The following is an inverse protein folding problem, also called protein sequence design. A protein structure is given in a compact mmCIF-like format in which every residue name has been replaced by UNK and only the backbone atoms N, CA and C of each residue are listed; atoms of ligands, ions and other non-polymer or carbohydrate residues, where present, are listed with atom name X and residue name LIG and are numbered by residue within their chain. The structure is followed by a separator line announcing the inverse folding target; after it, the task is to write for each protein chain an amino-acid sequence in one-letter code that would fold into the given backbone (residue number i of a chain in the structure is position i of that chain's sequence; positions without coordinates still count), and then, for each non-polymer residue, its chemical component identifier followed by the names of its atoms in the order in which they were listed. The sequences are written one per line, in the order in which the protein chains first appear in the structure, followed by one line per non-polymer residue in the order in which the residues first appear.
data_IF_909919345712
#
_entry.id   IF_909919345712
#
_cell.length_a   1.000
_cell.length_b   1.000
_cell.length_c   1.000
_cell.angle_alpha   90.00
_cell.angle_beta   90.00
_cell.angle_gamma   90.00
#
_symmetry.space_group_name_H-M   'P 1'
#
loop_
_entity.id
_entity.type
_entity.pdbx_description
1 polymer ?
#
# COMPACT_ATOMS: atom_id res chain seq x y z
N UNK A 1 -20.87 1.59 12.98
CA UNK A 1 -20.20 1.33 12.09
C UNK A 1 -20.89 0.73 10.98
N UNK A 2 -20.51 1.23 9.51
CA UNK A 2 -21.52 0.54 8.36
C UNK A 2 -21.20 -0.80 8.28
N UNK A 3 -21.75 -1.46 8.08
CA UNK A 3 -21.61 -3.21 7.31
C UNK A 3 -20.39 -3.36 6.95
N UNK A 4 -19.61 -4.27 6.84
CA UNK A 4 -18.60 -4.35 5.66
C UNK A 4 -18.91 -5.55 4.92
N UNK A 5 -18.92 -5.86 3.37
CA UNK A 5 -19.29 -7.08 2.94
C UNK A 5 -18.37 -8.32 3.47
N UNK A 6 -17.05 -7.72 3.54
CA UNK A 6 -16.04 -8.81 3.85
C UNK A 6 -15.23 -7.93 5.12
N UNK A 7 -14.90 -9.07 5.67
CA UNK A 7 -14.40 -8.92 7.26
C UNK A 7 -13.36 -10.32 7.58
N UNK A 8 -12.36 -9.48 8.02
CA UNK A 8 -11.10 -10.27 8.44
C UNK A 8 -11.00 -10.51 10.20
N UNK A 9 -10.97 -11.69 10.53
CA UNK A 9 -11.23 -11.90 11.74
C UNK A 9 -8.82 -12.45 12.03
N UNK A 10 -8.78 -11.44 12.98
CA UNK A 10 -7.36 -11.78 13.19
C UNK A 10 -6.84 -13.06 13.94
N UNK A 11 -7.75 -12.69 15.06
CA UNK A 11 -7.73 -13.87 16.14
C UNK A 11 -7.61 -15.20 15.47
N UNK A 12 -8.71 -15.62 14.62
CA UNK A 12 -8.82 -16.89 14.14
C UNK A 12 -8.81 -17.21 12.52
N UNK A 13 -7.06 -16.13 12.35
CA UNK A 13 -6.84 -16.04 10.79
C UNK A 13 -7.58 -16.40 9.22
N UNK A 14 -9.27 -15.55 9.42
CA UNK A 14 -9.98 -16.20 8.92
C UNK A 14 -10.89 -14.66 8.16
N UNK A 15 -10.70 -14.81 6.82
CA UNK A 15 -11.85 -13.60 5.68
C UNK A 15 -13.15 -14.44 5.54
N UNK A 16 -13.93 -13.46 5.64
CA UNK A 16 -15.56 -13.94 5.64
C UNK A 16 -16.29 -13.27 4.66
N UNK A 17 -16.85 -13.31 3.51
CA UNK A 17 -17.73 -12.41 2.97
C UNK A 17 -19.13 -12.95 2.87
N UNK A 18 -20.20 -11.23 3.00
CA UNK A 18 -21.19 -11.57 2.89
C UNK A 18 -21.71 -11.11 1.92
N UNK A 19 -23.38 -11.90 1.19
CA UNK A 19 -23.71 -11.31 -0.21
C UNK A 19 -25.12 -11.87 0.06
N UNK A 20 -26.37 -11.00 -1.02
CA UNK A 20 -26.90 -11.77 -1.82
C UNK A 20 -27.40 -12.06 -2.96
N UNK A 21 -28.35 -12.23 -3.00
CA UNK A 21 -28.91 -12.56 -4.67
C UNK A 21 -28.42 -11.32 -5.59
N UNK A 22 -27.32 -11.52 -6.68
CA UNK A 22 -27.51 -10.03 -8.00
C UNK A 22 -28.62 -9.68 -8.29
N UNK A 23 -28.79 -8.42 -8.32
CA UNK A 23 -29.64 -7.64 -9.20
C UNK A 23 -29.65 -7.90 -10.39
N UNK A 24 -31.42 -7.91 -10.96
CA UNK A 24 -32.18 -7.98 -12.36
C UNK A 24 -32.45 -7.16 -12.33
N UNK A 25 -32.96 -6.76 -13.88
CA UNK A 25 -34.10 -5.40 -14.36
C UNK A 25 -35.21 -5.57 -13.09
N UNK A 26 -35.86 -6.87 -12.57
CA UNK A 26 -37.20 -6.63 -12.06
C UNK A 26 -36.78 -6.78 -10.58
N UNK A 27 -35.67 -6.76 -9.81
CA UNK A 27 -35.26 -6.75 -8.77
C UNK A 27 -34.18 -8.12 -8.37
N UNK A 28 -34.15 -8.26 -7.28
CA UNK A 28 -33.59 -9.52 -6.66
C UNK A 28 -33.07 -11.39 -7.70
N UNK A 29 -32.32 -11.53 -8.40
CA UNK A 29 -32.57 -12.69 -9.14
C UNK A 29 -32.71 -13.96 -8.08
N UNK A 30 -33.49 -14.73 -9.02
CA UNK A 30 -33.77 -16.05 -8.26
C UNK A 30 -32.56 -17.12 -8.31
N UNK A 31 -32.81 -18.06 -7.62
CA UNK A 31 -31.46 -19.04 -8.12
C UNK A 31 -31.01 -19.60 -9.52
N UNK A 32 -32.24 -19.67 -9.99
CA UNK A 32 -32.43 -20.30 -11.64
C UNK A 32 -31.89 -18.78 -12.56
N UNK A 33 -31.66 -17.73 -11.95
CA UNK A 33 -30.91 -16.97 -12.80
C UNK A 33 -29.84 -16.13 -12.45
N UNK A 34 -29.60 -16.33 -11.13
CA UNK A 34 -28.11 -16.13 -10.41
C UNK A 34 -27.29 -16.98 -10.33
N UNK A 35 -27.57 -18.78 -10.12
CA UNK A 35 -26.42 -19.43 -10.03
C UNK A 35 -26.53 -19.78 -11.33
N UNK A 36 -25.55 -19.63 -12.55
CA UNK A 36 -24.85 -19.87 -13.72
C UNK A 36 -24.73 -21.18 -13.91
N UNK A 37 -24.02 -21.71 -13.21
CA UNK A 37 -23.50 -23.82 -13.12
C UNK A 37 -23.72 -24.06 -11.76
N UNK A 38 -22.85 -25.34 -11.23
CA UNK A 38 -23.05 -25.93 -10.22
C UNK A 38 -21.87 -25.40 -9.47
N UNK A 39 -20.86 -24.81 -9.75
CA UNK A 39 -19.77 -23.85 -8.77
C UNK A 39 -19.65 -22.12 -8.88
N UNK A 40 -20.31 -21.47 -9.66
CA UNK A 40 -20.82 -20.11 -10.00
C UNK A 40 -21.71 -19.68 -9.80
N UNK A 41 -21.83 -18.93 -8.98
CA UNK A 41 -22.96 -17.95 -8.42
C UNK A 41 -22.67 -16.18 -8.84
N UNK A 42 -23.80 -15.97 -9.40
CA UNK A 42 -23.69 -14.15 -9.51
C UNK A 42 -24.08 -13.58 -7.77
N UNK A 43 -23.87 -12.95 -7.09
CA UNK A 43 -23.71 -11.87 -6.41
C UNK A 43 -23.90 -10.67 -6.16
N UNK A 44 -24.47 -9.81 -5.38
CA UNK A 44 -23.77 -8.47 -4.91
C UNK A 44 -23.57 -8.47 -3.23
N UNK A 45 -22.86 -7.68 -3.30
CA UNK A 45 -22.12 -8.04 -1.46
C UNK A 45 -23.20 -7.16 -0.93
N UNK A 46 -23.17 -7.76 0.02
CA UNK A 46 -23.93 -7.64 1.56
C UNK A 46 -23.48 -6.19 2.44
N UNK A 47 -22.75 -4.98 2.15
CA UNK A 47 -22.47 -3.80 3.02
C UNK A 47 -21.58 -3.69 2.08
N UNK A 48 -20.40 -2.53 2.90
CA UNK A 48 -19.66 -1.37 1.55
C UNK A 48 -18.48 -3.08 2.07
N UNK A 49 -17.40 -2.57 0.66
CA UNK A 49 -16.49 -3.20 0.48
C UNK A 49 -15.15 -2.51 0.59
N UNK A 50 -14.30 -2.36 1.49
CA UNK A 50 -12.65 -1.47 1.13
C UNK A 50 -11.77 -1.54 0.23
N UNK A 51 -11.45 -0.57 -0.51
CA UNK A 51 -10.46 -0.19 -0.95
C UNK A 51 -9.15 0.02 -0.76
N UNK A 52 -7.50 -0.20 -1.22
CA UNK A 52 -6.43 -0.27 -0.31
C UNK A 52 -5.96 0.74 -2.42
N UNK A 53 -5.25 1.64 -2.21
CA UNK A 53 -4.59 2.41 -3.29
C UNK A 53 -2.82 1.57 -3.62
N UNK A 54 -3.04 0.80 -4.79
CA UNK A 54 -2.30 -0.34 -4.97
C UNK A 54 -0.55 0.98 -5.30
N UNK A 55 0.30 0.25 -4.99
CA UNK A 55 1.44 1.01 -4.84
C UNK A 55 2.07 2.48 -4.07
N UNK A 56 1.19 2.54 -3.03
CA UNK A 56 1.31 3.73 -2.33
C UNK A 56 1.08 3.16 -0.70
N UNK A 57 1.95 4.28 0.45
CA UNK A 57 1.42 3.56 1.60
C UNK A 57 1.33 5.04 2.58
N UNK A 58 0.59 5.44 2.78
CA UNK A 58 -0.16 6.97 3.87
C UNK A 58 0.06 6.89 5.14
N UNK A 59 0.62 7.60 6.10
CA UNK A 59 0.72 7.48 7.27
C UNK A 59 -0.95 7.28 7.96
N UNK A 60 -0.57 6.40 8.89
CA UNK A 60 -1.57 5.85 10.23
C UNK A 60 -2.01 6.59 10.92
N UNK A 61 -3.74 6.61 10.47
CA UNK A 61 -4.23 7.66 12.09
C UNK A 61 -4.27 6.84 13.18
N UNK A 62 -4.75 6.09 13.59
CA UNK A 62 -4.84 5.08 14.32
C UNK A 62 -4.08 3.52 13.81
N UNK A 63 -3.13 2.90 15.38
CA UNK A 63 -2.98 1.61 15.10
C UNK A 63 -3.00 0.80 16.38
N UNK A 64 -2.79 -0.63 16.37
CA UNK A 64 -2.41 -1.53 17.71
C UNK A 64 -1.36 -0.75 18.32
N UNK A 65 -1.13 -0.38 19.55
CA UNK A 65 0.00 -0.35 20.40
C UNK A 65 0.20 -1.67 20.72
N UNK A 66 1.67 -1.78 20.47
CA UNK A 66 2.30 -3.49 21.04
C UNK A 66 1.84 -4.07 22.53
N UNK A 67 0.77 -5.18 22.51
CA UNK A 67 0.32 -5.99 23.38
C UNK A 67 -1.05 -5.40 23.64
N UNK A 68 -1.42 -4.55 23.05
CA UNK A 68 -3.02 -3.52 23.66
C UNK A 68 -3.80 -2.93 22.63
N UNK A 69 -4.22 -2.37 22.68
CA UNK A 69 -5.52 -1.83 22.22
C UNK A 69 -5.44 -1.55 20.87
N UNK A 70 -6.28 -0.90 19.93
CA UNK A 70 -6.08 -0.28 18.73
C UNK A 70 -6.59 1.39 19.31
N UNK A 71 -6.00 1.99 18.77
CA UNK A 71 -5.71 3.77 19.51
C UNK A 71 -5.37 4.65 17.62
N UNK A 72 -5.54 5.52 18.29
CA UNK A 72 -5.36 7.29 17.45
C UNK A 72 -3.98 7.43 17.88
N UNK A 73 -3.17 7.82 16.98
CA UNK A 73 -1.57 8.28 16.91
C UNK A 73 -1.85 9.59 18.22
N UNK A 74 -2.72 10.03 18.48
CA UNK A 74 -2.80 11.33 18.76
C UNK A 74 -2.79 11.19 20.75
N UNK A 75 -3.14 9.19 20.97
CA UNK A 75 -2.95 8.97 21.84
C UNK A 75 -2.00 8.59 22.82
N UNK A 76 -1.13 9.53 24.47
CA UNK A 76 -0.23 10.17 24.77
C UNK A 76 0.55 8.17 24.74
N UNK A 77 0.11 7.55 24.59
CA UNK A 77 0.68 6.15 24.86
C UNK A 77 1.71 6.10 23.30
N UNK A 78 1.04 6.46 22.41
CA UNK A 78 1.96 6.15 21.35
C UNK A 78 3.29 7.32 21.53
N UNK A 79 2.98 8.62 22.15
CA UNK A 79 4.31 9.02 22.66
C UNK A 79 5.19 8.43 23.18
N UNK A 80 4.77 7.62 24.30
CA UNK A 80 5.38 6.94 25.03
C UNK A 80 6.60 5.70 24.67
N UNK A 81 5.20 5.35 23.59
CA UNK A 81 5.68 3.92 22.63
C UNK A 81 6.92 4.22 21.67
N UNK A 82 6.93 5.55 21.05
CA UNK A 82 7.92 5.87 19.79
C UNK A 82 9.03 6.67 20.71
N UNK A 83 8.79 6.90 21.76
CA UNK A 83 10.27 7.72 22.39
C UNK A 83 11.14 6.92 22.70
N UNK A 84 10.88 5.43 22.91
CA UNK A 84 11.57 4.36 22.77
C UNK A 84 10.96 3.11 22.52
N UNK A 85 11.16 2.39 21.15
CA UNK A 85 10.43 1.48 20.91
C UNK A 85 10.98 -0.15 21.43
N UNK A 86 12.00 0.19 21.41
CA UNK A 86 13.24 -1.04 21.94
C UNK A 86 13.42 -0.97 23.54
N UNK A 87 12.42 -0.39 24.19
CA UNK A 87 12.73 -0.72 25.69
C UNK A 87 11.68 -2.26 25.78
N UNK A 88 12.73 -2.84 27.18
CA UNK A 88 11.98 -3.69 27.60
C UNK A 88 10.68 -4.05 27.91
N UNK A 89 10.42 -2.68 27.86
CA UNK A 89 8.78 -2.82 29.07
C UNK A 89 7.73 -3.43 27.22
N UNK A 90 7.50 -3.39 26.37
CA UNK A 90 7.37 -3.06 25.30
C UNK A 90 7.23 -5.30 24.68
N UNK A 91 8.11 -5.73 25.18
CA UNK A 91 8.20 -7.14 25.11
C UNK A 91 9.34 -7.04 24.18
N UNK A 92 10.04 -8.38 23.94
CA UNK A 92 11.07 -8.85 22.91
C UNK A 92 10.18 -8.60 20.95
N UNK A 93 11.19 -8.18 20.23
CA UNK A 93 11.02 -8.44 18.52
C UNK A 93 10.80 -9.80 18.31
N UNK A 94 9.84 -10.66 17.80
CA UNK A 94 9.89 -11.60 17.50
C UNK A 94 10.94 -12.31 16.58
N UNK A 95 11.35 -11.25 15.59
CA UNK A 95 12.54 -11.61 14.86
C UNK A 95 13.67 -10.72 14.94
N UNK A 96 14.73 -10.96 15.35
CA UNK A 96 16.04 -10.09 15.79
C UNK A 96 16.27 -9.33 14.95
N UNK A 97 16.39 -7.65 15.48
CA UNK A 97 16.81 -6.59 14.74
C UNK A 97 18.00 -6.47 14.93
N UNK A 98 19.05 -6.67 13.57
CA UNK A 98 20.37 -6.22 13.20
C UNK A 98 20.69 -4.84 14.18
N UNK A 99 21.89 -4.78 14.48
CA UNK A 99 22.44 -3.59 14.95
C UNK A 99 22.19 -2.18 14.64
N UNK A 100 22.64 -2.40 12.90
CA UNK A 100 22.69 -1.51 12.13
C UNK A 100 21.59 -0.57 12.02
N UNK A 101 20.37 -1.78 11.80
CA UNK A 101 18.84 -1.69 11.89
C UNK A 101 17.75 -0.72 12.53
N UNK A 102 18.42 -1.30 13.64
CA UNK A 102 17.98 -1.06 15.23
C UNK A 102 18.43 1.00 15.22
N UNK A 103 19.85 0.80 15.22
CA UNK A 103 20.27 2.49 15.29
C UNK A 103 19.39 3.25 14.21
N UNK A 104 19.45 3.04 12.98
CA UNK A 104 18.78 3.25 11.61
C UNK A 104 17.17 3.84 12.15
N UNK A 105 16.68 2.82 12.92
CA UNK A 105 15.30 3.10 13.56
C UNK A 105 15.21 3.82 14.87
N UNK A 106 16.23 3.55 15.69
CA UNK A 106 16.15 4.39 16.64
C UNK A 106 16.58 6.05 16.64
N UNK A 107 16.77 6.07 15.09
CA UNK A 107 17.37 7.85 14.83
C UNK A 107 16.30 8.08 14.18
N UNK A 108 14.62 7.68 13.82
CA UNK A 108 14.02 7.88 13.36
C UNK A 108 12.95 8.36 14.10
N UNK A 109 12.96 7.80 15.35
CA UNK A 109 11.96 7.55 16.51
C UNK A 109 12.06 8.70 17.75
N UNK A 110 11.07 9.22 18.82
CA UNK A 110 11.58 10.38 19.89
C UNK A 110 10.07 10.73 20.24
N UNK A 111 9.94 11.65 20.61
CA UNK A 111 8.81 12.07 21.29
C UNK A 111 8.00 13.21 20.42
N UNK A 112 8.38 13.32 19.60
CA UNK A 112 7.74 14.28 18.44
C UNK A 112 7.05 13.19 17.36
N UNK A 113 7.34 11.98 16.91
CA UNK A 113 7.17 10.99 16.21
C UNK A 113 5.48 10.70 16.27
N UNK A 114 4.75 10.24 16.66
CA UNK A 114 3.72 10.41 17.00
C UNK A 114 2.47 11.15 16.85
N UNK A 115 3.03 12.05 17.18
CA UNK A 115 2.12 13.38 16.80
C UNK A 115 2.41 13.94 15.44
N UNK A 116 3.60 14.03 15.06
CA UNK A 116 4.12 14.13 13.02
C UNK A 116 3.56 13.16 12.11
N UNK A 117 3.63 12.20 12.33
CA UNK A 117 2.71 10.87 12.21
C UNK A 117 1.19 11.20 11.70
N UNK A 118 0.35 11.27 13.11
CA UNK A 118 -0.85 12.07 13.03
C UNK A 118 -1.27 12.49 12.06
N UNK A 119 -0.63 14.24 12.01
CA UNK A 119 -0.78 15.16 11.45
C UNK A 119 -0.61 14.72 10.23
N UNK A 120 0.51 14.24 9.79
CA UNK A 120 0.60 14.07 8.03
C UNK A 120 -0.31 12.93 7.83
N UNK A 121 -1.11 12.03 8.68
CA UNK A 121 -1.96 10.90 8.20
C UNK A 121 -3.13 11.99 7.86
N UNK A 122 -3.93 12.92 8.94
CA UNK A 122 -4.93 13.28 9.12
C UNK A 122 -4.56 14.36 7.70
N UNK A 123 -3.56 15.34 7.65
CA UNK A 123 -3.18 15.82 6.39
C UNK A 123 -3.25 15.02 4.85
N UNK A 124 -3.08 13.61 4.59
CA UNK A 124 -3.10 12.99 3.79
C UNK A 124 -4.51 12.51 3.55
N UNK A 125 -5.40 11.78 4.62
CA UNK A 125 -6.98 11.77 4.58
C UNK A 125 -7.84 13.50 3.77
N UNK A 126 -7.26 14.11 4.30
CA UNK A 126 -8.27 15.40 4.07
C UNK A 126 -7.39 15.78 2.48
N UNK A 127 -6.28 15.53 2.35
CA UNK A 127 -5.90 15.50 0.35
C UNK A 127 -6.74 15.16 -0.34
N UNK A 128 -6.75 13.28 0.18
CA UNK A 128 -7.71 12.38 -0.68
C UNK A 128 -8.70 12.78 -0.76
N UNK A 129 -9.41 13.35 0.10
CA UNK A 129 -11.23 13.50 -0.02
C UNK A 129 -10.90 14.85 -0.82
N UNK A 130 -10.63 15.33 -0.82
CA UNK A 130 -10.72 16.81 -1.05
C UNK A 130 -10.33 16.48 -2.70
N UNK A 131 -8.89 16.03 -3.09
CA UNK A 131 -9.30 14.76 -4.83
C UNK A 131 -10.63 14.30 -5.05
N UNK A 132 -11.10 13.54 -4.36
CA UNK A 132 -12.66 12.78 -5.05
C UNK A 132 -13.37 13.72 -4.46
N UNK A 133 -13.82 14.93 -3.90
CA UNK A 133 -14.39 15.66 -3.79
C UNK A 133 -14.61 17.24 -5.07
N UNK A 134 -13.25 17.11 -5.50
CA UNK A 134 -12.84 18.09 -6.72
C UNK A 134 -13.41 17.09 -7.64
N UNK A 135 -13.48 15.83 -8.22
CA UNK A 135 -13.77 15.10 -8.95
C UNK A 135 -15.23 14.80 -9.36
N UNK A 136 -16.06 14.66 -8.17
CA UNK A 136 -17.21 14.48 -8.08
C UNK A 136 -17.69 15.65 -8.48
N UNK A 137 -17.47 17.02 -8.88
CA UNK A 137 -17.38 18.15 -8.92
C UNK A 137 -17.12 18.82 -10.67
N UNK A 138 -16.36 18.08 -10.69
CA UNK A 138 -15.94 18.37 -11.93
C UNK A 138 -16.76 17.37 -13.31
N UNK A 139 -16.92 15.60 -12.40
CA UNK A 139 -18.08 15.36 -13.13
C UNK A 139 -19.62 15.71 -13.04
N UNK A 140 -19.61 16.63 -12.11
CA UNK A 140 -20.92 17.11 -11.85
C UNK A 140 -21.56 16.07 -11.48
N UNK A 141 -21.35 15.11 -10.94
CA UNK A 141 -21.88 13.71 -9.55
C UNK A 141 -22.05 13.95 -8.14
N UNK A 142 -22.95 13.30 -7.63
CA UNK A 142 -23.23 13.73 -6.59
C UNK A 142 -22.85 12.09 -5.98
N UNK A 143 -22.38 12.10 -4.31
CA UNK A 143 -22.04 10.91 -3.94
C UNK A 143 -22.99 9.67 -4.26
N UNK A 144 -23.98 9.73 -4.84
CA UNK A 144 -25.01 8.69 -5.18
C UNK A 144 -25.14 8.58 -6.85
N UNK A 145 -24.57 9.10 -7.44
CA UNK A 145 -24.55 8.96 -8.78
C UNK A 145 -22.37 8.87 -9.46
N UNK A 146 -21.88 9.05 -7.99
CA UNK A 146 -20.62 8.92 -8.52
C UNK A 146 -19.64 7.46 -8.41
N UNK A 147 -19.36 7.31 -9.79
CA UNK A 147 -18.24 5.97 -9.81
C UNK A 147 -17.09 6.05 -9.92
N UNK A 148 -16.04 5.07 -8.89
CA UNK A 148 -14.86 4.85 -9.27
C UNK A 148 -14.45 4.19 -10.29
N UNK A 149 -13.23 4.70 -11.14
CA UNK A 149 -12.87 3.27 -12.11
C UNK A 149 -11.66 2.92 -11.47
N UNK A 150 -11.33 1.38 -11.49
CA UNK A 150 -10.27 0.44 -10.78
C UNK A 150 -9.71 -0.62 -11.52
N UNK A 151 -8.67 -0.30 -11.72
CA UNK A 151 -7.75 -1.41 -12.19
C UNK A 151 -6.40 -2.03 -11.14
N UNK A 152 -7.06 -3.17 -11.39
CA UNK A 152 -6.25 -4.29 -10.48
C UNK A 152 -5.12 -5.37 -10.84
N UNK A 153 -4.10 -5.25 -9.96
CA UNK A 153 -2.62 -5.82 -10.17
C UNK A 153 -3.22 -7.15 -10.18
N UNK A 154 -2.17 -8.18 -10.36
CA UNK A 154 -2.53 -9.78 -10.43
C UNK A 154 -3.17 -9.91 -8.69
N UNK A 155 -2.72 -9.41 -7.71
CA UNK A 155 -3.58 -9.79 -6.39
C UNK A 155 -4.79 -9.01 -6.33
N UNK A 156 -5.99 -9.28 -6.82
CA UNK A 156 -7.44 -8.11 -6.68
C UNK A 156 -7.56 -8.10 -5.15
N UNK A 157 -7.59 -8.52 -4.32
CA UNK A 157 -7.42 -8.50 -2.99
C UNK A 157 -6.00 -8.53 -1.87
N UNK A 158 -6.39 -7.97 -1.14
CA UNK A 158 -4.94 -8.15 0.31
C UNK A 158 -5.46 -9.04 1.52
N UNK A 159 -4.71 -9.16 2.05
CA UNK A 159 -5.36 -10.53 3.16
C UNK A 159 -6.08 -9.83 4.34
N UNK A 160 -6.44 -8.86 4.16
CA UNK A 160 -7.56 -7.81 4.76
C UNK A 160 -9.26 -8.00 4.30
N UNK A 161 -8.96 -8.30 3.36
CA UNK A 161 -10.26 -8.37 2.08
C UNK A 161 -10.38 -7.25 1.44
N UNK A 162 -9.64 -6.41 1.46
CA UNK A 162 -9.70 -5.30 0.94
C UNK A 162 -9.33 -5.35 -0.56
N UNK A 163 -9.58 -4.51 -1.23
CA UNK A 163 -9.84 -4.30 -2.93
C UNK A 163 -8.35 -3.89 -3.10
N UNK A 164 -7.40 -4.00 -3.61
CA UNK A 164 -6.39 -3.71 -4.27
C UNK A 164 -5.99 -3.26 -6.22
N UNK A 165 -6.08 -2.06 -5.55
CA UNK A 165 -6.23 -1.08 -7.57
C UNK A 165 -5.71 0.29 -7.28
N UNK A 166 -4.98 0.38 -8.95
CA UNK A 166 -4.97 1.96 -8.84
C UNK A 166 -6.48 2.30 -9.02
N UNK A 167 -6.92 3.47 -8.86
CA UNK A 167 -8.11 3.85 -8.19
C UNK A 167 -7.83 5.33 -9.08
N UNK A 168 -9.19 5.74 -9.92
CA UNK A 168 -9.44 7.00 -10.61
C UNK A 168 -11.58 7.44 -10.60
N UNK A 169 -11.60 8.82 -10.95
CA UNK A 169 -13.07 8.63 -11.25
C UNK A 169 -13.14 8.15 -12.81
N UNK A 170 -14.71 7.65 -12.42
CA UNK A 170 -15.30 6.84 -13.87
C UNK A 170 -15.55 7.89 -15.11
N UNK A 171 -14.48 7.95 -15.49
CA UNK A 171 -14.68 8.71 -16.79
C UNK A 171 -14.55 7.59 -17.70
N UNK A 172 -15.62 7.40 -18.38
CA UNK A 172 -15.29 6.66 -19.96
C UNK A 172 -14.88 7.40 -21.46
N UNK A 173 -15.10 8.68 -21.49
CA UNK A 173 -14.29 9.62 -22.42
C UNK A 173 -12.94 9.96 -22.02
N UNK A 174 -11.77 9.73 -22.38
CA UNK A 174 -11.18 10.41 -22.07
C UNK A 174 -10.40 11.53 -21.81
N UNK A 175 -11.71 12.72 -22.23
CA UNK A 175 -11.06 14.14 -22.87
C UNK A 175 -12.24 14.68 -22.22
N UNK A 176 -13.54 14.35 -21.78
CA UNK A 176 -15.02 14.85 -21.21
C UNK A 176 -15.35 14.63 -19.76
N UNK A 177 -15.44 14.95 -19.07
CA UNK A 177 -15.59 16.57 -19.42
C UNK A 177 -14.04 17.69 -19.34
N UNK A 178 -13.41 16.88 -18.52
CA UNK A 178 -11.58 17.46 -19.13
C UNK A 178 -10.84 16.03 -19.28
N UNK A 179 -9.45 16.47 -19.82
CA UNK A 179 -8.57 15.04 -19.69
C UNK A 179 -8.69 14.39 -18.14
N UNK A 180 -8.73 13.35 -18.77
CA UNK A 180 -8.64 12.18 -17.49
C UNK A 180 -7.59 12.68 -16.72
N UNK A 181 -7.93 12.55 -15.06
CA UNK A 181 -6.34 12.78 -14.63
C UNK A 181 -5.96 11.33 -14.39
N UNK A 182 -4.41 11.56 -13.41
CA UNK A 182 -3.88 10.16 -13.07
C UNK A 182 -4.43 10.21 -12.06
N UNK A 183 -4.27 8.35 -11.73
CA UNK A 183 -5.07 7.63 -10.84
C UNK A 183 -4.56 8.42 -9.40
N UNK A 184 -5.62 8.40 -7.87
CA UNK A 184 -5.54 9.10 -7.11
C UNK A 184 -3.98 8.21 -6.31
N UNK A 185 -4.05 7.17 -6.87
CA UNK A 185 -2.72 6.70 -6.60
C UNK A 185 -1.54 7.73 -7.23
N UNK A 186 -0.84 8.06 -8.16
CA UNK A 186 -0.21 9.21 -8.40
C UNK A 186 -0.50 9.92 -8.03
N UNK A 187 -1.97 10.59 -7.76
CA UNK A 187 -2.07 12.56 -7.59
C UNK A 187 -1.47 12.53 -5.59
N UNK A 188 -1.55 11.14 -5.03
CA UNK A 188 -1.27 11.67 -3.74
C UNK A 188 0.33 11.84 -3.63
N UNK A 189 1.13 10.82 -4.49
CA UNK A 189 2.03 10.85 -4.55
C UNK A 189 3.12 12.28 -5.22
N UNK A 190 2.68 12.63 -6.24
CA UNK A 190 3.00 13.50 -6.60
C UNK A 190 2.49 15.16 -5.82
N UNK A 191 1.86 14.84 -4.46
CA UNK A 191 1.63 15.82 -3.54
C UNK A 191 2.16 15.20 -2.26
N UNK A 192 3.67 14.94 -2.17
CA UNK A 192 3.85 13.67 -0.95
C UNK A 192 2.96 13.75 0.41
N UNK A 193 1.85 12.83 -0.55
CA UNK A 193 1.12 12.70 0.82
C UNK A 193 0.77 10.80 0.46
N UNK A 194 1.93 10.15 -0.07
CA UNK A 194 1.86 8.60 0.52
C UNK A 194 3.34 8.71 0.36
N UNK A 195 4.23 7.97 0.81
CA UNK A 195 5.40 7.32 0.42
C UNK A 195 4.63 6.50 -1.27
N UNK A 196 5.88 6.10 -1.62
CA UNK A 196 5.41 5.03 -2.80
C UNK A 196 5.97 3.22 -1.98
N UNK A 197 5.18 2.32 -2.25
CA UNK A 197 5.12 1.70 -1.71
C UNK A 197 5.13 -0.10 -2.75
N UNK A 198 5.30 -0.10 -3.95
CA UNK A 198 5.75 -1.00 -4.88
C UNK A 198 6.27 -2.57 -4.41
N UNK A 199 5.17 -3.00 -4.96
CA UNK A 199 5.05 -4.74 -4.57
C UNK A 199 4.95 -5.51 -5.77
N UNK A 200 5.76 -6.07 -6.08
CA UNK A 200 5.94 -6.94 -7.20
C UNK A 200 4.81 -8.22 -6.43
N UNK A 201 3.71 -8.59 -7.41
CA UNK A 201 3.93 -8.07 -9.08
C UNK A 201 3.14 -7.25 -9.55
N UNK A 202 2.36 -6.14 -8.46
CA UNK A 202 1.45 -5.37 -8.84
C UNK A 202 1.76 -3.87 -8.83
N UNK A 203 2.99 -3.98 -9.97
CA UNK A 203 3.51 -2.63 -10.25
C UNK A 203 2.94 -1.48 -11.09
N UNK A 204 2.53 -2.36 -12.46
CA UNK A 204 2.10 -1.86 -13.72
C UNK A 204 0.57 -2.64 -14.12
N UNK A 205 -0.81 -2.51 -13.43
CA UNK A 205 -2.07 -2.89 -13.62
C UNK A 205 -2.14 -2.79 -15.21
N UNK A 206 -1.76 -1.76 -15.79
CA UNK A 206 -2.10 -1.50 -17.52
C UNK A 206 -1.18 -2.30 -18.62
N UNK A 207 0.08 -3.09 -18.11
CA UNK A 207 0.56 -3.14 -18.98
C UNK A 207 1.55 -4.79 -18.50
N UNK A 208 0.08 -5.39 -17.59
CA UNK A 208 0.68 -6.44 -16.97
C UNK A 208 0.42 -7.65 -17.40
N UNK A 209 1.39 -8.92 -17.82
CA UNK A 209 1.78 -9.96 -18.58
C UNK A 209 0.26 -10.48 -18.00
N UNK A 210 0.83 -12.11 -18.65
CA UNK A 210 -0.82 -13.16 -18.87
C UNK A 210 -0.29 -13.40 -17.44
N UNK A 211 0.38 -14.30 -17.11
CA UNK A 211 0.94 -14.98 -15.41
C UNK A 211 1.90 -14.38 -14.66
N UNK A 212 1.76 -14.47 -13.65
CA UNK A 212 3.09 -14.04 -12.68
C UNK A 212 4.34 -14.52 -12.84
N UNK A 213 4.56 -15.74 -13.58
CA UNK A 213 5.77 -15.89 -13.54
C UNK A 213 6.30 -15.26 -14.54
N UNK A 214 6.01 -14.62 -16.04
CA UNK A 214 5.81 -13.79 -16.96
C UNK A 214 6.38 -12.65 -16.21
N UNK A 215 5.67 -12.23 -15.36
CA UNK A 215 5.81 -11.08 -14.95
C UNK A 215 7.18 -10.84 -14.12
N UNK A 216 8.15 -11.80 -13.83
CA UNK A 216 9.52 -11.67 -13.03
C UNK A 216 10.49 -10.96 -13.89
N UNK A 217 11.15 -10.16 -13.19
CA UNK A 217 11.81 -9.45 -13.57
C UNK A 217 13.58 -10.08 -14.00
N UNK A 218 13.81 -10.35 -15.35
CA UNK A 218 15.46 -10.77 -15.09
C UNK A 218 16.49 -10.71 -14.45
N UNK A 219 17.34 -11.08 -13.65
CA UNK A 219 18.30 -10.43 -13.06
C UNK A 219 19.00 -9.74 -13.63
N UNK A 220 19.78 -8.52 -13.21
CA UNK A 220 20.52 -7.48 -13.66
C UNK A 220 19.38 -6.60 -14.66
N UNK A 221 17.45 -6.31 -14.67
CA UNK A 221 17.19 -5.67 -15.54
C UNK A 221 16.20 -4.86 -14.94
N UNK A 222 16.24 -4.77 -13.86
CA UNK A 222 15.63 -3.82 -12.82
C UNK A 222 15.66 -2.54 -12.87
N UNK A 223 16.90 -1.76 -12.93
CA UNK A 223 16.84 -0.76 -13.18
C UNK A 223 16.29 -0.30 -14.87
N UNK A 224 16.54 -0.92 -15.61
CA UNK A 224 15.98 -1.34 -17.08
C UNK A 224 14.30 -1.06 -17.29
N UNK A 225 14.09 -2.18 -16.76
CA UNK A 225 12.53 -2.13 -16.35
C UNK A 225 12.16 -0.91 -15.77
N UNK A 226 12.84 0.10 -14.53
CA UNK A 226 12.15 1.21 -14.14
C UNK A 226 12.45 2.74 -14.92
N UNK A 227 12.92 2.24 -15.96
CA UNK A 227 13.15 3.40 -16.75
C UNK A 227 13.04 3.55 -18.26
N UNK A 228 11.94 2.15 -18.39
CA UNK A 228 10.62 2.02 -19.72
C UNK A 228 9.80 1.69 -19.46
N UNK A 229 9.51 1.28 -17.72
CA UNK A 229 7.85 1.00 -17.62
C UNK A 229 7.20 2.41 -17.67
N UNK A 230 6.23 3.22 -18.05
CA UNK A 230 5.90 4.63 -17.76
C UNK A 230 5.45 5.29 -16.68
N UNK A 231 4.55 3.94 -15.97
CA UNK A 231 3.90 3.52 -14.51
C UNK A 231 4.93 4.16 -13.72
N UNK A 232 5.46 3.62 -13.18
CA UNK A 232 6.51 3.16 -12.41
C UNK A 232 7.61 4.49 -12.62
N UNK A 233 7.84 5.05 -13.56
CA UNK A 233 9.03 5.83 -14.04
C UNK A 233 8.20 7.00 -13.46
N UNK A 234 7.11 7.17 -14.07
CA UNK A 234 6.05 8.60 -13.55
C UNK A 234 6.07 8.34 -11.75
N UNK A 235 5.88 7.64 -11.49
CA UNK A 235 5.45 7.40 -10.10
C UNK A 235 7.15 8.14 -9.32
N UNK A 236 7.86 7.04 -9.65
CA UNK A 236 9.57 7.16 -8.73
C UNK A 236 9.50 8.69 -8.86
N UNK A 237 9.10 9.13 -10.29
CA UNK A 237 9.47 10.94 -10.71
C UNK A 237 9.03 11.58 -9.76
N UNK A 238 7.54 11.16 -9.25
CA UNK A 238 6.91 12.24 -8.30
C UNK A 238 6.81 12.12 -7.39
N UNK A 239 7.44 11.12 -6.94
CA UNK A 239 8.03 11.12 -5.40
C UNK A 239 9.09 11.63 -5.36
N UNK A 240 10.08 11.64 -6.08
CA UNK A 240 11.11 12.52 -6.17
C UNK A 240 11.15 13.86 -6.02
N UNK A 241 10.56 14.05 -7.15
CA UNK A 241 9.91 15.51 -7.19
C UNK A 241 9.18 16.36 -5.87
N UNK A 242 8.64 15.96 -5.10
CA UNK A 242 7.71 15.87 -4.26
C UNK A 242 9.07 16.27 -2.57
N UNK A 243 9.99 15.24 -2.75
CA UNK A 243 10.86 15.22 -1.74
C UNK A 243 12.18 16.40 -2.34
N UNK A 244 12.22 16.71 -3.37
CA UNK A 244 13.09 17.54 -3.97
C UNK A 244 12.60 18.96 -3.16
N UNK A 245 10.77 19.12 -3.18
CA UNK A 245 10.38 20.22 -3.09
C UNK A 245 9.58 20.64 -1.42
N UNK A 246 10.52 19.55 -0.79
CA UNK A 246 9.62 19.30 0.57
C UNK A 246 8.25 19.09 0.99
N UNK A 247 7.67 18.26 0.29
CA UNK A 247 5.81 18.90 0.06
C UNK A 247 5.55 17.99 1.03
N UNK A 248 4.75 17.89 1.51
CA UNK A 248 4.08 16.94 2.43
C UNK A 248 4.41 16.40 3.59
N UNK A 249 4.62 14.89 3.73
CA UNK A 249 5.82 13.67 4.52
C UNK A 249 7.22 13.95 4.10
N UNK A 250 7.63 15.04 3.13
CA UNK A 250 8.57 15.06 2.70
C UNK A 250 9.30 16.95 3.82
N UNK A 251 8.14 17.37 4.20
CA UNK A 251 8.41 18.57 4.79
C UNK A 251 9.91 18.80 5.62
N UNK A 252 10.62 19.90 5.16
CA UNK A 252 11.68 20.14 5.72
C UNK A 252 11.89 20.34 6.94
N UNK A 253 10.60 21.00 7.82
CA UNK A 253 11.14 21.57 9.09
C UNK A 253 10.06 20.32 9.64
N UNK A 254 8.70 19.96 9.48
CA UNK A 254 8.33 18.42 10.44
C UNK A 254 8.01 17.55 9.25
N UNK A 255 9.24 16.73 8.87
CA UNK A 255 8.72 15.40 8.04
C UNK A 255 8.04 14.47 8.53
N UNK A 256 7.80 13.56 7.67
CA UNK A 256 7.42 12.63 8.55
C UNK A 256 8.60 11.68 9.08
N UNK A 257 8.46 11.08 9.88
CA UNK A 257 10.41 10.44 10.43
C UNK A 257 10.25 9.09 10.42
N UNK A 258 8.90 8.43 10.30
CA UNK A 258 8.90 6.56 10.29
C UNK A 258 7.95 6.59 9.38
N UNK A 259 8.58 5.64 8.43
CA UNK A 259 7.63 5.18 7.34
C UNK A 259 6.46 4.60 8.02
N UNK A 260 5.18 4.40 7.15
CA UNK A 260 3.59 3.71 7.89
C UNK A 260 4.06 2.03 7.98
N UNK A 261 4.84 1.70 7.29
CA UNK A 261 5.26 0.49 7.24
C UNK A 261 6.35 -0.26 8.61
N UNK A 262 7.23 0.58 9.20
CA UNK A 262 8.30 0.62 9.90
C UNK A 262 7.13 0.67 11.43
N UNK A 263 6.20 1.96 11.16
CA UNK A 263 5.54 1.72 12.31
C UNK A 263 4.75 0.84 12.56
N UNK A 264 4.29 0.12 11.64
CA UNK A 264 3.14 -0.65 11.99
C UNK A 264 4.50 -2.40 12.48
N UNK A 265 5.44 -2.52 11.60
CA UNK A 265 6.64 -3.71 12.46
C UNK A 265 7.32 -3.03 13.89
N UNK A 266 6.92 -2.29 14.36
CA UNK A 266 7.30 -1.56 15.78
C UNK A 266 6.68 -2.02 16.12
N UNK A 267 5.18 -1.35 16.01
CA UNK A 267 3.92 -1.85 17.13
C UNK A 267 3.98 -3.43 17.34
N UNK A 268 3.56 -3.97 15.94
CA UNK A 268 3.94 -5.99 15.84
C UNK A 268 4.89 -6.27 16.38
N UNK A 269 5.56 -5.81 16.46
CA UNK A 269 7.27 -6.56 17.45
C UNK A 269 7.77 -7.40 16.39
N UNK A 270 7.35 -7.05 14.98
CA UNK A 270 8.01 -7.59 14.01
C UNK A 270 8.95 -7.26 12.81
N UNK A 271 9.72 -8.15 12.51
CA UNK A 271 11.16 -6.63 11.50
C UNK A 271 10.43 -7.56 10.05
N UNK A 272 10.91 -6.03 9.13
CA UNK A 272 10.65 -6.17 7.92
C UNK A 272 10.74 -7.79 7.11
N UNK A 273 9.71 -7.97 6.24
CA UNK A 273 9.50 -9.70 5.90
C UNK A 273 10.12 -9.73 4.26
N UNK A 274 9.77 -8.44 3.65
CA UNK A 274 10.24 -8.45 1.76
C UNK A 274 11.11 -8.52 1.55
N UNK A 275 11.64 -8.82 0.66
CA UNK A 275 13.21 -8.94 -0.08
C UNK A 275 12.79 -6.97 -1.02
N UNK A 276 14.16 -7.34 -1.64
CA UNK A 276 14.11 -5.78 -2.12
C UNK A 276 15.04 -6.00 -2.79
N UNK A 277 14.52 -5.09 -4.12
CA UNK A 277 15.12 -4.82 -5.33
C UNK A 277 15.58 -3.07 -5.24
N UNK A 278 16.59 -2.72 -5.92
CA UNK A 278 17.07 -1.55 -5.59
C UNK A 278 16.80 -1.64 -7.16
N UNK A 279 15.79 -0.33 -7.87
CA UNK A 279 15.58 -0.11 -9.00
C UNK A 279 16.83 1.03 -9.51
N UNK A 280 17.90 1.42 -9.17
CA UNK A 280 18.56 2.42 -9.63
C UNK A 280 19.87 1.46 -9.59
N UNK A 281 19.92 0.12 -9.71
CA UNK A 281 20.77 -1.12 -10.03
C UNK A 281 20.82 -1.91 -10.52
N UNK A 282 21.57 -2.26 -11.30
CA UNK A 282 21.79 -3.56 -12.37
C UNK A 282 22.38 -5.13 -11.73
N UNK A 283 21.68 -5.00 -10.36
CA UNK A 283 22.30 -6.37 -9.38
C UNK A 283 21.24 -7.18 -10.22
N UNK A 284 21.67 -8.62 -9.74
CA UNK A 284 21.55 -9.77 -9.88
C UNK A 284 20.80 -10.60 -8.22
N UNK A 285 20.52 -9.25 -7.34
CA UNK A 285 20.35 -9.66 -5.46
C UNK A 285 19.46 -9.37 -5.40
N UNK A 286 18.84 -10.32 -4.68
CA UNK A 286 17.58 -9.79 -3.74
C UNK A 286 18.32 -9.26 -2.87
N UNK A 287 17.82 -8.00 -2.05
CA UNK A 287 18.45 -7.72 -0.79
C UNK A 287 17.28 -8.35 0.16
N UNK A 288 18.48 -8.76 1.26
CA UNK A 288 17.30 -9.67 2.55
C UNK A 288 16.11 -8.00 3.45
N UNK A 289 14.98 -8.41 3.78
CA UNK A 289 14.19 -7.31 4.12
C UNK A 289 14.62 -6.28 5.12
N UNK A 290 15.54 -7.13 6.15
CA UNK A 290 16.62 -6.04 7.15
C UNK A 290 17.25 -5.03 6.27
N UNK A 291 17.42 -5.24 5.23
CA UNK A 291 18.75 -4.22 4.82
C UNK A 291 18.16 -3.34 3.52
N UNK A 292 16.88 -3.28 3.77
CA UNK A 292 16.54 -1.58 2.79
C UNK A 292 17.02 -0.56 3.12
N UNK A 293 17.10 -0.43 4.42
CA UNK A 293 18.03 1.16 4.27
C UNK A 293 19.20 1.44 3.73
N UNK A 294 19.79 0.27 3.09
CA UNK A 294 20.90 0.10 2.47
C UNK A 294 20.54 1.19 0.55
N UNK A 295 18.82 0.67 0.46
CA UNK A 295 18.37 2.15 -0.88
C UNK A 295 17.71 2.81 -0.40
N UNK A 296 18.56 4.23 -0.04
CA UNK A 296 18.01 5.37 0.20
C UNK A 296 16.91 5.86 0.27
N UNK A 297 16.34 5.61 -1.21
CA UNK A 297 15.25 6.77 -1.18
C UNK A 297 14.01 5.44 -1.41
N UNK A 298 12.80 5.87 -0.75
CA UNK A 298 11.73 4.81 -0.86
C UNK A 298 11.31 4.21 -2.63
N UNK A 299 11.47 5.54 -3.00
CA UNK A 299 11.04 5.66 -4.96
C UNK A 299 12.12 4.82 -5.58
N UNK A 300 12.99 4.51 -4.95
CA UNK A 300 13.83 3.50 -5.50
C UNK A 300 13.71 1.87 -4.90
N UNK A 301 12.88 1.43 -4.19
CA UNK A 301 12.49 0.26 -3.67
C UNK A 301 11.14 -0.35 -3.97
N UNK A 302 11.63 -1.50 -4.60
CA UNK A 302 10.85 -2.67 -4.91
C UNK A 302 10.64 -3.67 -4.64
N UNK A 303 9.86 -4.07 -3.37
CA UNK A 303 9.64 -5.03 -2.74
C UNK A 303 9.06 -6.68 -3.21
N UNK A 304 9.76 -7.54 -2.75
CA UNK A 304 9.55 -8.90 -3.22
C UNK A 304 8.92 -9.33 -2.03
N UNK A 305 7.44 -9.88 -2.15
CA UNK A 305 7.01 -10.62 -1.07
C UNK A 305 7.55 -12.27 -1.01
N UNK A 306 8.02 -12.72 0.56
CA UNK A 306 8.98 -13.92 0.57
C UNK A 306 8.01 -15.62 -0.30
N UNK A 307 6.70 -15.75 -0.61
CA UNK A 307 6.03 -15.91 -1.27
C UNK A 307 6.66 -16.30 -2.59
N UNK A 308 7.02 -15.07 -3.54
CA UNK A 308 7.66 -14.77 -4.77
C UNK A 308 8.94 -15.23 -4.89
N UNK A 309 9.83 -15.05 -4.16
CA UNK A 309 11.45 -15.14 -3.99
C UNK A 309 11.52 -16.27 -4.71
N UNK A 310 10.91 -17.75 -4.23
CA UNK A 310 11.36 -18.95 -5.56
C UNK A 310 11.37 -18.94 -6.92
N UNK A 311 10.58 -17.90 -7.31
CA UNK A 311 10.42 -17.49 -9.03
C UNK A 311 11.56 -16.53 -9.47
N UNK A 312 11.68 -15.68 -8.76
CA UNK A 312 13.27 -14.89 -9.32
C UNK A 312 14.34 -15.84 -8.74
N UNK A 313 14.62 -16.67 -7.77
CA UNK A 313 15.56 -17.90 -7.61
C UNK A 313 15.15 -18.43 -8.93
N UNK A 314 14.56 -19.21 -9.35
CA UNK A 314 14.12 -20.29 -10.65
C UNK A 314 14.99 -19.16 -11.85
N UNK A 315 15.01 -18.30 -11.74
CA UNK A 315 14.55 -17.27 -12.93
C UNK A 315 16.53 -16.33 -12.94
N UNK A 316 17.14 -16.94 -11.92
CA UNK A 316 19.13 -16.55 -11.80
C UNK A 316 18.94 -15.78 -11.18
N UNK A 317 17.90 -15.02 -10.00
CA UNK A 317 18.23 -14.23 -8.75
C UNK A 317 19.06 -14.66 -7.78
N UNK A 318 19.93 -14.08 -7.25
CA UNK A 318 20.56 -14.56 -6.09
C UNK A 318 20.04 -13.81 -4.60
N UNK A 319 20.00 -14.77 -3.64
CA UNK A 319 19.19 -13.98 -2.76
C UNK A 319 20.43 -13.69 -1.22
N UNK A 320 20.24 -12.80 -0.66
CA UNK A 320 21.35 -12.71 0.19
C UNK A 320 20.54 -13.07 1.26
N UNK A 321 20.79 -14.36 1.94
CA UNK A 321 20.41 -15.54 2.62
C UNK A 321 20.50 -14.33 4.42
N UNK A 322 21.32 -13.57 4.71
CA UNK A 322 21.74 -12.65 6.06
C UNK A 322 21.27 -11.10 6.03
N UNK A 323 21.52 -10.54 6.95
CA UNK A 323 21.60 -9.03 7.08
C UNK A 323 22.95 -8.74 7.09
N UNK A 324 23.01 -7.40 6.22
CA UNK A 324 24.25 -7.01 6.37
C UNK A 324 25.27 -5.90 7.16
#
# INVERSE_FOLDING_TARGET
MAKKAIQSDSERHRTTGFARPADMDSGPGTPAQTVHDGDTVNVRLDGNLAVRLLGIDTPEISFSLPQGKFAGLEDPRWTEFLTDPFADRWGPMSTPVPPRLRAFLAAKVGADAAATHYEHAVASREAFRTLVEQDMQIMQQTPATFTYYMNFGFEVTDGYGRLLCMLNRNQPSATVPTPRPPSYNLRMLERGRAFPYFIWPNINPWDRPETVEEAVIPPGKAREMAENDRELKTARAAVRQARQQHLGIFDMLRPLLLEPFELRNLSRRVAASRYLIDLTSDSDTLLHPLNYPAVAFPEDRLWIPGAYVPLFQKSGWKVQAEPA
#
